data_IF_888101327200
#
_entry.id   IF_888101327200
#
_cell.length_a   1.000
_cell.length_b   1.000
_cell.length_c   1.000
_cell.angle_alpha   90.00
_cell.angle_beta   90.00
_cell.angle_gamma   90.00
#
_symmetry.space_group_name_H-M   'P 1'
#
loop_
_entity.id
_entity.type
_entity.pdbx_description
1 polymer ?
#
# COMPACT_ATOMS: atom_id res chain seq x y z
N UNK A 1 -10.10 -34.24 -66.69
CA UNK A 1 -10.43 -33.43 -67.36
C UNK A 1 -10.37 -32.17 -66.41
N UNK A 2 -9.03 -31.35 -67.19
CA UNK A 2 -9.18 -30.13 -66.53
C UNK A 2 -10.03 -29.07 -66.58
N UNK A 3 -10.79 -28.46 -66.35
CA UNK A 3 -11.07 -27.13 -66.39
C UNK A 3 -10.93 -26.02 -65.35
N UNK A 4 -10.05 -24.72 -66.05
CA UNK A 4 -9.65 -23.75 -65.50
C UNK A 4 -10.20 -22.79 -64.97
N UNK A 5 -9.98 -21.72 -63.96
CA UNK A 5 -10.13 -20.54 -63.80
C UNK A 5 -11.53 -20.21 -63.29
N UNK A 6 -11.86 -19.17 -62.55
CA UNK A 6 -11.80 -17.61 -62.50
C UNK A 6 -11.51 -16.73 -61.21
N UNK A 7 -10.83 -15.90 -61.46
CA UNK A 7 -10.42 -14.68 -60.62
C UNK A 7 -11.34 -13.89 -59.96
N UNK A 8 -10.59 -13.23 -59.01
CA UNK A 8 -11.75 -12.34 -58.38
C UNK A 8 -11.05 -12.15 -56.75
N UNK A 9 -10.50 -11.26 -56.19
CA UNK A 9 -9.89 -10.26 -55.06
C UNK A 9 -11.07 -9.91 -54.01
N UNK A 10 -11.43 -10.36 -52.90
CA UNK A 10 -12.34 -9.36 -52.18
C UNK A 10 -11.84 -8.90 -50.68
N UNK A 11 -11.75 -7.56 -51.09
CA UNK A 11 -10.61 -6.91 -49.69
C UNK A 11 -11.97 -6.62 -48.88
N UNK A 12 -11.85 -7.25 -47.29
CA UNK A 12 -12.52 -6.28 -46.30
C UNK A 12 -11.30 -6.39 -45.41
N UNK A 13 -10.78 -5.01 -45.02
CA UNK A 13 -10.10 -4.76 -43.77
C UNK A 13 -11.09 -5.49 -42.61
N UNK A 14 -10.62 -5.84 -41.18
CA UNK A 14 -11.11 -5.93 -39.98
C UNK A 14 -10.04 -5.46 -38.62
N UNK A 15 -10.66 -4.26 -38.78
CA UNK A 15 -10.24 -3.67 -37.04
C UNK A 15 -9.63 -3.88 -36.08
N UNK A 16 -8.02 -3.29 -36.33
CA UNK A 16 -7.35 -3.37 -35.56
C UNK A 16 -8.00 -2.36 -34.30
N UNK A 17 -8.65 -2.62 -32.87
CA UNK A 17 -8.59 -2.60 -31.55
C UNK A 17 -7.40 -2.25 -31.21
N UNK A 18 -7.21 -0.93 -30.87
CA UNK A 18 -6.23 -0.20 -30.28
C UNK A 18 -6.82 -0.18 -28.84
N UNK A 19 -6.80 -0.79 -27.59
CA UNK A 19 -7.61 -0.61 -27.28
C UNK A 19 -6.41 0.26 -26.03
N UNK A 20 -7.09 1.41 -26.01
CA UNK A 20 -6.07 2.45 -25.35
C UNK A 20 -6.83 2.79 -24.06
N UNK A 21 -5.62 1.62 -22.90
CA UNK A 21 -5.68 1.92 -21.79
C UNK A 21 -5.24 3.40 -21.35
N UNK A 22 -5.95 3.98 -21.08
CA UNK A 22 -5.87 6.09 -20.63
C UNK A 22 -5.33 5.40 -19.21
N UNK A 23 -4.06 5.42 -18.93
CA UNK A 23 -3.41 5.49 -17.47
C UNK A 23 -4.16 6.50 -16.86
N UNK A 24 -5.39 6.58 -15.96
CA UNK A 24 -5.71 7.55 -14.99
C UNK A 24 -4.37 7.44 -13.64
N UNK A 25 -3.72 8.48 -14.28
CA UNK A 25 -2.80 9.06 -13.25
C UNK A 25 -3.39 9.94 -12.00
N UNK A 26 -3.97 9.14 -10.97
CA UNK A 26 -4.85 10.00 -9.83
C UNK A 26 -3.67 9.99 -9.10
N UNK A 27 -3.94 11.60 -8.80
CA UNK A 27 -2.97 12.18 -7.83
C UNK A 27 -3.11 11.85 -6.86
N UNK A 28 -2.21 10.59 -6.44
CA UNK A 28 -1.66 10.23 -5.37
C UNK A 28 -1.52 11.17 -4.09
N UNK A 29 -2.39 10.82 -2.85
CA UNK A 29 -2.29 12.32 -2.22
C UNK A 29 -0.63 12.70 -1.81
N UNK A 30 0.10 13.75 -2.04
CA UNK A 30 1.04 14.11 -1.39
C UNK A 30 1.58 13.35 -0.39
N UNK A 31 2.63 12.49 -0.37
CA UNK A 31 3.08 11.51 0.07
C UNK A 31 4.84 12.76 0.58
N UNK A 32 5.30 12.82 2.21
CA UNK A 32 6.19 13.50 2.26
C UNK A 32 7.60 12.39 2.01
N UNK A 33 6.97 11.16 1.79
CA UNK A 33 8.23 10.17 1.89
C UNK A 33 8.17 9.20 0.31
N UNK A 34 9.32 9.45 -0.69
CA UNK A 34 8.74 9.16 -1.99
C UNK A 34 8.85 7.80 -2.13
N UNK A 35 9.05 6.67 -1.05
CA UNK A 35 8.83 5.35 -1.17
C UNK A 35 7.27 5.13 -0.60
N UNK A 36 6.87 5.64 0.14
CA UNK A 36 5.82 5.02 0.50
C UNK A 36 4.21 5.86 -0.57
N UNK A 37 4.93 6.77 -1.15
CA UNK A 37 3.89 7.53 -2.10
C UNK A 37 4.48 6.68 -3.33
N UNK A 38 5.54 5.84 -3.35
CA UNK A 38 5.72 4.71 -4.92
C UNK A 38 4.99 3.19 -4.56
N UNK A 39 4.96 3.13 -3.50
CA UNK A 39 3.66 1.70 -2.75
C UNK A 39 2.57 1.73 -3.27
N UNK A 40 1.81 3.54 -2.64
CA UNK A 40 0.66 4.02 -2.07
C UNK A 40 -0.15 3.96 -4.47
N UNK A 41 1.14 4.18 -5.38
CA UNK A 41 1.21 4.26 -6.62
C UNK A 41 0.76 2.57 -7.45
N UNK A 42 1.33 1.93 -6.86
CA UNK A 42 0.68 0.66 -7.32
C UNK A 42 -0.59 0.25 -7.21
N UNK A 43 -1.26 -0.78 -8.15
CA UNK A 43 -2.34 -1.16 -8.66
C UNK A 43 -2.81 -1.89 -7.31
N UNK A 44 -4.13 -2.00 -6.62
CA UNK A 44 -4.39 -2.95 -5.29
C UNK A 44 -4.30 -4.38 -5.52
N UNK A 45 -4.06 -5.01 -4.67
CA UNK A 45 -3.35 -6.48 -4.67
C UNK A 45 -5.02 -6.91 -4.05
N UNK A 46 -5.40 -8.39 -4.31
CA UNK A 46 -6.10 -8.91 -3.04
C UNK A 46 -5.16 -9.16 -1.40
N UNK A 47 -4.16 -9.22 -1.67
CA UNK A 47 -3.22 -9.05 -0.44
C UNK A 47 -3.51 -7.49 0.40
N UNK A 48 -3.58 -6.65 -0.14
CA UNK A 48 -4.38 -5.34 0.09
C UNK A 48 -5.39 -4.99 0.85
N UNK A 49 -6.51 -6.07 0.71
CA UNK A 49 -7.34 -5.90 1.60
C UNK A 49 -7.14 -5.64 3.14
N UNK A 50 -8.09 -4.78 3.66
CA UNK A 50 -7.20 -4.44 5.06
C UNK A 50 -8.94 -5.45 5.77
N UNK A 51 -8.12 -6.31 6.80
CA UNK A 51 -8.65 -7.52 7.18
C UNK A 51 -9.83 -7.34 8.32
N UNK A 52 -10.30 -6.02 9.02
CA UNK A 52 -10.40 -5.17 9.84
C UNK A 52 -11.77 -3.82 9.64
N UNK A 53 -12.97 -4.54 9.58
CA UNK A 53 -13.82 -2.94 9.58
C UNK A 53 -14.11 -2.08 10.31
N UNK A 54 -13.42 -1.21 9.93
CA UNK A 54 -12.65 0.01 10.65
C UNK A 54 -13.79 1.77 10.22
N UNK A 55 -15.31 1.25 10.25
CA UNK A 55 -16.33 2.24 9.81
C UNK A 55 -16.07 4.16 10.41
N UNK A 56 -15.34 3.87 11.40
CA UNK A 56 -14.83 5.48 11.95
C UNK A 56 -13.50 5.78 12.06
N UNK A 57 -12.83 5.14 11.17
CA UNK A 57 -11.44 5.80 10.71
C UNK A 57 -11.59 6.72 9.48
N UNK A 58 -11.19 8.18 9.39
CA UNK A 58 -11.09 8.76 8.38
C UNK A 58 -9.80 8.42 7.22
N UNK A 59 -10.51 7.52 7.43
CA UNK A 59 -8.97 6.54 6.50
C UNK A 59 -9.50 5.92 4.97
N UNK A 60 -9.08 6.51 3.51
CA UNK A 60 -9.73 5.88 2.77
C UNK A 60 -8.63 4.15 2.62
N UNK A 61 -9.80 2.86 3.06
CA UNK A 61 -9.08 1.60 3.12
C UNK A 61 -9.46 1.03 1.76
N UNK A 62 -9.69 1.48 0.62
CA UNK A 62 -9.24 1.38 -0.30
C UNK A 62 -7.87 1.62 -1.24
N UNK A 63 -7.51 2.45 -0.35
CA UNK A 63 -6.51 3.19 -0.74
C UNK A 63 -5.02 2.47 -0.34
N UNK A 64 -5.72 1.26 0.81
CA UNK A 64 -4.43 0.51 1.25
C UNK A 64 -3.50 -0.26 0.77
N UNK A 65 -2.06 -0.34 1.06
CA UNK A 65 -1.59 -1.78 0.55
C UNK A 65 -0.43 -2.12 1.52
N UNK A 66 -0.53 -3.43 1.60
CA UNK A 66 0.24 -4.31 2.36
C UNK A 66 1.79 -3.75 1.88
N UNK A 67 2.59 -3.72 3.24
CA UNK A 67 4.08 -3.37 3.15
C UNK A 67 4.99 -4.42 3.14
N UNK A 68 3.90 -5.67 4.50
CA UNK A 68 4.56 -6.75 4.96
C UNK A 68 4.17 -7.32 6.01
N UNK A 69 4.67 -8.39 6.48
CA UNK A 69 4.31 -9.58 7.20
C UNK A 69 5.03 -9.52 8.12
N UNK A 70 5.46 -9.55 9.54
CA UNK A 70 6.19 -10.07 10.49
C UNK A 70 5.30 -10.96 11.82
N UNK A 71 5.58 -11.93 12.04
CA UNK A 71 5.60 -12.04 13.37
C UNK A 71 3.77 -12.16 13.80
N UNK A 72 3.14 -12.65 12.60
CA UNK A 72 1.94 -12.76 12.70
C UNK A 72 1.10 -11.45 12.53
N UNK A 73 2.18 -10.43 12.26
CA UNK A 73 1.20 -8.74 12.16
C UNK A 73 1.42 -7.75 10.60
N UNK A 74 0.35 -7.98 10.09
CA UNK A 74 0.23 -7.60 8.90
C UNK A 74 0.48 -6.03 8.98
N UNK A 75 1.46 -5.23 8.18
CA UNK A 75 1.55 -3.49 8.11
C UNK A 75 1.62 -3.15 6.65
N UNK A 76 0.03 -2.24 6.88
CA UNK A 76 -0.41 -1.67 5.60
C UNK A 76 -0.19 -0.14 5.63
N UNK A 77 0.07 0.57 4.44
CA UNK A 77 0.07 2.18 4.14
C UNK A 77 -1.21 2.28 3.71
N UNK A 78 -1.99 3.10 3.96
CA UNK A 78 -3.44 3.81 3.31
C UNK A 78 -3.22 5.30 3.60
N UNK A 79 -3.80 5.97 2.19
CA UNK A 79 -4.13 7.34 2.43
C UNK A 79 -4.95 7.74 2.91
N UNK A 80 -4.99 9.15 3.86
CA UNK A 80 -6.18 9.47 4.83
C UNK A 80 -6.59 10.86 4.41
N UNK A 81 -7.43 11.54 4.48
CA UNK A 81 -8.48 12.66 4.15
C UNK A 81 -9.25 13.46 5.08
N UNK A 82 -8.60 13.99 5.93
CA UNK A 82 -9.69 14.33 7.34
C UNK A 82 -9.73 16.13 6.33
N UNK A 83 -11.17 16.35 6.47
CA UNK A 83 -11.40 18.17 5.69
C UNK A 83 -10.67 19.38 7.00
N UNK A 84 -10.30 18.90 7.95
CA UNK A 84 -10.06 19.95 8.86
C UNK A 84 -8.21 20.18 8.72
N UNK A 85 -7.60 19.09 8.14
CA UNK A 85 -5.77 18.93 8.20
C UNK A 85 -5.64 18.14 6.54
N UNK A 86 -4.20 18.90 6.83
CA UNK A 86 -4.20 18.35 5.18
C UNK A 86 -3.97 16.65 5.06
N UNK A 87 -3.89 16.14 4.15
CA UNK A 87 -4.01 14.86 3.25
C UNK A 87 -2.64 14.20 3.46
N UNK A 88 -3.03 12.83 4.18
CA UNK A 88 -1.80 12.30 4.66
C UNK A 88 -1.69 10.83 4.63
N UNK A 89 -0.48 10.26 5.14
CA UNK A 89 -0.53 8.74 5.11
C UNK A 89 -0.90 8.17 6.58
N UNK A 90 -2.08 7.40 6.67
CA UNK A 90 -1.74 5.66 7.54
C UNK A 90 -1.18 5.28 7.81
N UNK A 91 -0.09 4.53 8.90
CA UNK A 91 0.15 3.40 9.07
C UNK A 91 -0.69 2.34 9.43
N UNK A 92 -0.53 1.18 9.40
CA UNK A 92 -1.73 0.22 10.09
C UNK A 92 -1.46 -0.92 10.16
N UNK A 93 -1.38 -1.19 11.26
CA UNK A 93 -0.76 -2.97 11.76
C UNK A 93 -2.25 -3.58 12.03
N UNK A 94 -2.39 -4.81 11.85
CA UNK A 94 -3.36 -5.50 12.46
C UNK A 94 -2.95 -6.75 12.63
N UNK A 95 -2.72 -7.27 13.57
CA UNK A 95 -2.24 -8.50 14.41
C UNK A 95 -3.10 -9.75 14.77
N UNK A 96 -2.87 -10.53 15.04
CA UNK A 96 -3.90 -11.81 15.75
C UNK A 96 -5.05 -11.50 16.43
N UNK A 97 -6.22 -11.91 16.50
CA UNK A 97 -7.28 -11.36 16.92
C UNK A 97 -8.05 -10.82 16.90
N UNK A 98 -7.88 -9.72 15.58
CA UNK A 98 -8.62 -8.66 15.06
C UNK A 98 -8.37 -7.51 16.08
N UNK A 99 -7.02 -7.39 16.43
CA UNK A 99 -6.19 -6.24 17.28
C UNK A 99 -5.91 -5.72 16.30
N UNK A 100 -5.96 -4.33 16.14
CA UNK A 100 -5.21 -3.68 15.40
C UNK A 100 -4.54 -1.73 15.73
N UNK A 101 -4.12 -1.38 15.07
CA UNK A 101 -3.61 -0.21 15.30
C UNK A 101 -3.60 1.08 14.20
N UNK A 102 -4.02 2.21 14.51
CA UNK A 102 -3.86 2.89 12.83
C UNK A 102 -2.80 4.66 13.74
N UNK A 103 -1.98 5.26 12.94
CA UNK A 103 -1.69 6.33 12.60
C UNK A 103 -1.45 6.81 11.79
N UNK A 104 -2.04 8.21 12.09
CA UNK A 104 -2.19 8.98 10.58
C UNK A 104 -1.43 9.97 11.04
N UNK A 105 -0.76 11.00 9.74
CA UNK A 105 0.00 12.05 9.81
C UNK A 105 -0.02 12.67 8.46
N UNK A 106 -0.26 14.07 7.82
CA UNK A 106 0.24 14.42 6.92
C UNK A 106 1.53 15.23 6.49
N UNK A 107 2.64 14.10 7.64
CA UNK A 107 4.02 13.91 7.74
C UNK A 107 4.37 13.12 8.29
N UNK A 108 4.59 11.57 7.27
CA UNK A 108 4.70 10.61 7.68
C UNK A 108 6.25 10.04 8.52
N UNK A 109 6.96 11.37 7.93
CA UNK A 109 8.38 10.60 8.38
C UNK A 109 8.48 10.75 9.87
N UNK A 110 8.82 9.69 10.38
CA UNK A 110 9.49 9.70 11.87
C UNK A 110 8.14 8.89 12.70
N UNK A 111 6.95 9.10 11.96
CA UNK A 111 6.28 8.77 12.65
C UNK A 111 6.00 7.27 13.39
N UNK A 112 5.44 7.02 14.49
CA UNK A 112 5.78 5.96 15.03
C UNK A 112 4.25 5.09 15.92
N UNK A 113 4.15 4.45 16.33
CA UNK A 113 3.20 3.70 16.83
C UNK A 113 3.37 2.59 17.60
N UNK A 114 3.06 2.31 18.97
CA UNK A 114 2.55 1.31 19.64
C UNK A 114 1.20 0.41 19.34
N UNK A 115 0.47 -0.65 19.54
CA UNK A 115 -0.28 -1.28 20.21
C UNK A 115 0.30 -2.28 20.95
N UNK A 116 -0.51 -2.88 21.94
CA UNK A 116 -0.54 -4.12 22.81
C UNK A 116 -1.21 -5.01 22.06
N UNK A 117 -0.42 -6.10 21.71
CA UNK A 117 -0.43 -7.05 21.18
C UNK A 117 -0.19 -7.54 19.80
N UNK A 118 0.57 -5.99 19.20
CA UNK A 118 0.85 -5.83 17.89
C UNK A 118 2.27 -5.04 18.18
N UNK A 119 2.91 -4.90 19.11
CA UNK A 119 4.04 -4.46 19.02
C UNK A 119 4.23 -2.82 18.69
N UNK A 120 5.32 -2.57 18.47
CA UNK A 120 5.86 -1.11 17.83
C UNK A 120 5.96 -1.26 16.00
N UNK A 121 5.80 -0.02 16.09
CA UNK A 121 6.56 0.47 14.22
C UNK A 121 6.78 2.02 13.64
N UNK A 122 7.62 2.53 13.21
CA UNK A 122 7.97 3.64 12.93
C UNK A 122 8.44 3.75 11.03
N UNK A 123 7.71 4.92 10.97
CA UNK A 123 8.36 5.38 9.64
C UNK A 123 9.55 5.33 9.73
N UNK A 124 10.74 5.07 9.31
CA UNK A 124 12.29 5.41 9.41
C UNK A 124 13.44 4.05 9.00
N UNK A 125 14.37 4.60 8.33
CA UNK A 125 15.37 3.92 8.00
C UNK A 125 16.41 3.49 8.92
N UNK A 126 16.16 4.64 10.15
CA UNK A 126 17.59 5.01 11.03
C UNK A 126 17.78 3.64 11.71
N UNK A 127 18.54 2.89 11.43
CA UNK A 127 18.97 1.30 11.78
C UNK A 127 20.30 1.87 13.00
N UNK A 128 20.42 2.77 13.79
CA UNK A 128 21.10 3.03 14.37
C UNK A 128 20.37 3.26 15.56
N UNK A 129 19.83 4.65 15.16
CA UNK A 129 18.73 4.74 16.70
C UNK A 129 18.24 3.53 16.84
N UNK A 130 17.86 2.88 15.76
CA UNK A 130 16.77 1.40 16.43
C UNK A 130 16.97 0.30 15.60
N UNK A 131 18.50 0.10 16.59
CA UNK A 131 19.20 -1.40 16.19
C UNK A 131 18.41 -2.76 16.62
N UNK A 132 18.61 -3.51 15.33
CA UNK A 132 18.31 -4.73 15.86
C UNK A 132 18.78 -5.58 16.99
N UNK A 133 19.77 -5.29 17.53
CA UNK A 133 20.39 -5.51 19.15
C UNK A 133 19.46 -5.37 20.03
N UNK A 134 18.40 -3.87 19.49
CA UNK A 134 17.09 -3.60 20.82
C UNK A 134 15.61 -4.54 20.41
N UNK A 135 15.63 -5.51 19.06
CA UNK A 135 14.66 -6.40 18.53
C UNK A 135 13.65 -5.95 17.30
N UNK A 136 14.80 -4.39 17.13
CA UNK A 136 14.16 -3.89 15.44
C UNK A 136 14.55 -4.47 14.24
N UNK A 137 13.60 -4.64 13.52
CA UNK A 137 13.52 -5.27 12.04
C UNK A 137 13.29 -3.99 10.90
N UNK A 138 14.68 -4.05 10.26
CA UNK A 138 13.99 -3.01 8.64
C UNK A 138 12.96 -3.59 8.10
N UNK A 139 11.80 -3.85 7.87
CA UNK A 139 10.93 -4.69 7.26
C UNK A 139 10.55 -4.07 5.60
N UNK A 140 10.85 -2.49 5.54
CA UNK A 140 10.97 -2.05 4.33
C UNK A 140 12.26 -1.03 4.64
N UNK A 141 12.36 -0.20 2.92
CA UNK A 141 13.02 0.77 3.04
C UNK A 141 12.70 1.90 3.61
N UNK A 142 11.70 1.92 4.31
CA UNK A 142 10.58 3.21 5.23
C UNK A 142 10.13 2.76 6.77
N UNK A 143 9.97 1.22 6.61
CA UNK A 143 9.46 0.94 7.70
C UNK A 143 10.74 0.30 8.61
N UNK A 144 10.65 0.32 10.04
CA UNK A 144 11.17 -0.16 10.97
C UNK A 144 10.00 -0.23 12.05
N UNK A 145 10.38 -2.20 12.12
CA UNK A 145 9.19 -2.92 13.10
C UNK A 145 9.45 -3.96 14.59
N UNK A 146 9.06 -3.78 15.33
CA UNK A 146 9.90 -4.53 16.63
C UNK A 146 8.31 -5.22 17.00
N UNK A 147 7.90 -6.29 16.81
CA UNK A 147 6.52 -7.03 17.47
C UNK A 147 6.84 -7.55 18.72
N UNK A 148 8.18 -7.61 19.55
CA UNK A 148 8.16 -7.60 20.75
C UNK A 148 8.30 -6.74 21.85
N UNK A 149 8.16 -5.56 20.98
CA UNK A 149 8.38 -4.45 22.13
C UNK A 149 6.72 -4.57 22.99
N UNK A 150 6.97 -4.74 24.44
CA UNK A 150 6.09 -3.98 25.30
C UNK A 150 6.28 -2.79 25.55
N UNK A 151 5.07 -2.05 25.80
CA UNK A 151 5.11 -0.72 25.55
C UNK A 151 6.32 -0.02 26.11
N UNK A 152 6.50 1.07 26.24
CA UNK A 152 7.90 2.50 26.79
C UNK A 152 7.91 2.36 27.89
#
# INVERSE_FOLDING_TARGET
MQRRTKTGPAWVAGLLVVGVAVALSGCAAGTANPHIGAVLGTPREAEDAWPVDTEDLDIDLDSSRLVGTLDHVDYFVASYSDADTDDGVCLLLSGPDGHFVAACSPSESGMSMFGIGVGSARVSADTVTYPASAGWVQLTDFLLVNPGASAP
#
